data_IF_067114553706
#
_entry.id   IF_067114553706
#
_cell.length_a   1.000
_cell.length_b   1.000
_cell.length_c   1.000
_cell.angle_alpha   90.00
_cell.angle_beta   90.00
_cell.angle_gamma   90.00
#
_symmetry.space_group_name_H-M   'P 1'
#
loop_
_entity.id
_entity.type
_entity.pdbx_description
1 polymer ?
#
# COMPACT_ATOMS: atom_id res chain seq x y z
N UNK A 1 19.00 0.50 -2.59
CA UNK A 1 18.45 -0.82 -2.20
C UNK A 1 17.17 -1.30 -3.54
N UNK A 2 16.72 -0.37 -3.98
CA UNK A 2 15.87 -0.83 -5.37
C UNK A 2 16.31 -0.82 -6.65
N UNK A 3 17.65 -0.44 -6.61
CA UNK A 3 18.41 -0.18 -8.02
C UNK A 3 19.46 -1.58 -7.87
N UNK A 4 19.47 -2.55 -6.97
CA UNK A 4 20.50 -3.51 -6.62
C UNK A 4 20.29 -4.87 -7.20
N UNK A 5 21.32 -5.24 -7.99
CA UNK A 5 21.19 -6.36 -8.92
C UNK A 5 20.33 -7.52 -8.59
N UNK A 6 20.47 -7.60 -7.73
CA UNK A 6 19.07 -9.01 -6.84
C UNK A 6 17.83 -8.52 -6.97
N UNK A 7 17.09 -7.36 -6.59
CA UNK A 7 16.18 -6.56 -7.03
C UNK A 7 15.79 -6.73 -8.69
N UNK A 8 16.57 -6.07 -8.96
CA UNK A 8 16.45 -6.32 -10.69
C UNK A 8 16.24 -7.58 -11.56
N UNK A 9 16.70 -8.34 -10.82
CA UNK A 9 16.79 -9.72 -11.54
C UNK A 9 14.90 -10.36 -10.71
N UNK A 10 15.30 -10.00 -9.64
CA UNK A 10 13.61 -10.49 -9.58
C UNK A 10 12.61 -9.94 -10.12
N UNK A 11 13.07 -9.00 -10.61
CA UNK A 11 11.59 -8.22 -11.35
C UNK A 11 10.86 -8.80 -12.55
N UNK A 12 12.94 -9.16 -13.16
CA UNK A 12 12.87 -9.58 -14.62
C UNK A 12 11.92 -10.57 -14.33
N UNK A 13 12.47 -11.96 -13.51
CA UNK A 13 12.10 -13.36 -13.77
C UNK A 13 10.62 -12.91 -13.41
N UNK A 14 10.14 -12.52 -12.82
CA UNK A 14 8.40 -11.79 -12.58
C UNK A 14 7.57 -11.22 -13.90
N UNK A 15 8.65 -11.11 -14.76
CA UNK A 15 8.17 -10.29 -16.04
C UNK A 15 7.32 -8.34 -15.71
N UNK A 16 8.21 -8.16 -14.67
CA UNK A 16 7.50 -6.60 -13.86
C UNK A 16 8.55 -5.63 -14.12
N UNK A 17 7.99 -4.68 -14.87
CA UNK A 17 9.13 -3.40 -15.16
C UNK A 17 8.92 -2.54 -13.79
N UNK A 18 9.84 -2.61 -13.65
CA UNK A 18 10.28 -1.35 -12.47
C UNK A 18 10.47 0.29 -12.58
N UNK A 19 9.69 0.83 -11.67
CA UNK A 19 9.13 2.50 -12.44
C UNK A 19 10.18 2.85 -11.21
N UNK A 20 11.23 3.83 -11.50
CA UNK A 20 12.00 4.63 -10.20
C UNK A 20 11.18 5.82 -10.39
N UNK A 21 9.92 6.54 -11.27
CA UNK A 21 9.64 8.12 -11.44
C UNK A 21 10.95 8.47 -11.46
N UNK A 22 10.32 9.86 -11.64
CA UNK A 22 11.31 10.80 -12.48
C UNK A 22 12.05 11.28 -10.54
N UNK A 23 13.09 11.75 -11.38
CA UNK A 23 14.02 12.67 -9.73
C UNK A 23 13.10 13.73 -9.46
N UNK A 24 12.50 13.87 -8.20
CA UNK A 24 12.17 15.43 -7.61
C UNK A 24 10.38 15.36 -8.28
N UNK A 25 9.76 14.22 -8.63
CA UNK A 25 8.56 14.12 -8.63
C UNK A 25 7.73 13.30 -7.52
N UNK A 26 7.57 14.52 -6.66
CA UNK A 26 6.77 13.72 -5.14
C UNK A 26 5.47 13.17 -5.71
N UNK A 27 4.64 13.68 -6.61
CA UNK A 27 3.66 13.29 -7.10
C UNK A 27 3.10 11.44 -6.95
N UNK A 28 4.77 11.22 -7.67
CA UNK A 28 4.55 9.28 -8.04
C UNK A 28 4.60 8.70 -6.54
N UNK A 29 5.21 9.37 -4.89
CA UNK A 29 5.32 8.68 -4.50
C UNK A 29 4.31 9.17 -3.15
N UNK A 30 3.58 10.81 -3.17
CA UNK A 30 2.46 11.05 -2.78
C UNK A 30 1.21 10.22 -2.11
N UNK A 31 0.98 8.92 -2.46
CA UNK A 31 0.07 7.86 -2.59
C UNK A 31 0.49 7.00 -1.38
N UNK A 32 1.72 6.64 -1.82
CA UNK A 32 2.65 6.15 -0.48
C UNK A 32 3.15 6.53 1.14
N UNK A 33 3.45 7.79 0.95
CA UNK A 33 3.14 8.92 2.08
C UNK A 33 2.23 8.98 2.49
N UNK A 34 1.23 8.74 2.07
CA UNK A 34 -0.20 8.80 2.81
C UNK A 34 -0.71 7.80 3.29
N UNK A 35 -0.09 6.71 2.88
CA UNK A 35 -0.71 5.64 3.21
C UNK A 35 0.50 5.00 4.58
N UNK A 36 1.39 5.39 4.17
CA UNK A 36 2.55 5.23 5.87
C UNK A 36 1.99 6.34 6.75
N UNK A 37 2.08 7.42 6.86
CA UNK A 37 1.46 8.50 7.88
C UNK A 37 0.41 7.80 8.28
N UNK A 38 -1.02 7.24 7.61
CA UNK A 38 -2.15 6.81 7.95
C UNK A 38 -1.65 5.51 9.11
N UNK A 39 -0.70 4.68 8.43
CA UNK A 39 -0.14 2.88 9.53
C UNK A 39 0.60 3.91 10.60
N UNK A 40 1.15 5.12 10.39
CA UNK A 40 1.93 5.44 11.74
C UNK A 40 1.33 5.81 12.73
N UNK A 41 0.13 6.99 12.33
CA UNK A 41 -1.06 7.66 13.35
C UNK A 41 -2.01 6.73 14.19
N UNK A 42 -2.68 5.44 13.20
CA UNK A 42 -3.15 4.63 13.69
C UNK A 42 -3.09 3.20 14.25
N UNK A 43 -1.44 2.45 14.32
CA UNK A 43 -1.18 1.75 14.32
C UNK A 43 0.28 1.89 15.01
N UNK A 44 1.11 2.22 14.83
CA UNK A 44 2.55 2.64 15.41
C UNK A 44 2.55 3.62 16.81
N UNK A 45 1.61 4.56 16.67
CA UNK A 45 2.00 5.42 17.30
C UNK A 45 0.83 5.30 18.48
N UNK A 46 -0.27 4.40 18.40
CA UNK A 46 -1.19 4.22 19.22
C UNK A 46 -1.09 3.68 20.55
N UNK A 47 0.32 2.61 20.98
CA UNK A 47 0.47 2.02 22.20
C UNK A 47 2.01 1.53 21.83
N UNK A 48 3.05 1.32 22.71
CA UNK A 48 4.11 0.60 23.08
C UNK A 48 3.23 -1.08 22.57
N UNK A 49 4.03 -1.78 21.87
CA UNK A 49 3.95 -3.27 21.60
C UNK A 49 4.96 -4.10 22.41
N UNK A 50 4.51 -4.98 23.22
CA UNK A 50 5.79 -5.92 23.70
C UNK A 50 6.44 -7.02 22.89
N UNK A 51 5.66 -7.18 21.85
CA UNK A 51 6.57 -8.01 20.70
C UNK A 51 6.76 -7.50 19.01
N UNK A 52 7.22 -8.08 18.30
CA UNK A 52 7.22 -7.63 16.82
C UNK A 52 5.85 -8.68 16.17
N UNK A 53 5.86 -9.57 16.59
CA UNK A 53 4.30 -10.13 16.63
C UNK A 53 3.43 -9.87 16.23
N UNK A 54 3.32 -9.30 17.86
CA UNK A 54 2.13 -8.33 18.18
C UNK A 54 1.83 -7.31 17.35
N UNK A 55 2.73 -6.60 17.07
CA UNK A 55 2.85 -4.98 16.02
C UNK A 55 2.56 -5.54 14.74
N UNK A 56 3.27 -6.92 13.76
CA UNK A 56 2.85 -7.13 12.75
C UNK A 56 1.48 -7.98 12.55
N UNK A 57 0.70 -8.46 13.46
CA UNK A 57 -0.47 -8.70 13.71
C UNK A 57 -1.52 -7.28 13.98
N UNK A 58 -1.07 -6.53 14.02
CA UNK A 58 -2.06 -5.27 13.91
C UNK A 58 -1.74 -4.48 13.27
N UNK A 59 -1.10 -4.36 11.87
CA UNK A 59 -0.34 -3.61 11.07
C UNK A 59 -1.26 -4.36 9.96
N UNK A 60 -1.11 -5.80 9.80
CA UNK A 60 -1.82 -6.78 8.90
C UNK A 60 -3.93 -6.83 9.18
N UNK A 61 -3.94 -6.65 10.43
CA UNK A 61 -5.27 -6.26 11.15
C UNK A 61 -5.75 -5.26 10.49
N UNK A 62 -4.81 -3.82 10.87
CA UNK A 62 -5.37 -2.65 10.56
C UNK A 62 -5.76 -2.33 9.02
N UNK A 63 -4.48 -3.05 8.13
CA UNK A 63 -4.52 -2.82 6.89
C UNK A 63 -5.88 -3.52 5.85
N UNK A 64 -6.41 -4.75 6.56
CA UNK A 64 -7.35 -5.59 6.15
C UNK A 64 -8.40 -5.35 6.46
N UNK A 65 -8.86 -4.91 7.90
CA UNK A 65 -10.14 -4.31 8.32
C UNK A 65 -10.51 -3.25 8.39
N UNK A 66 -9.29 -2.59 8.58
CA UNK A 66 -9.74 -0.59 8.40
C UNK A 66 -9.08 0.26 6.93
N UNK A 67 -7.99 -0.59 6.52
CA UNK A 67 -7.78 0.40 5.39
C UNK A 67 -8.52 -0.11 4.00
N UNK A 68 -8.20 -1.33 3.91
CA UNK A 68 -9.22 -1.77 2.44
C UNK A 68 -10.48 -2.23 2.49
N UNK A 69 -10.96 -2.26 3.84
CA UNK A 69 -12.70 -2.68 3.70
C UNK A 69 -13.42 -1.46 4.33
N UNK A 70 -12.86 -0.72 4.88
CA UNK A 70 -13.81 0.08 5.70
C UNK A 70 -13.35 1.78 5.44
N UNK A 71 -12.21 1.82 5.09
CA UNK A 71 -12.01 3.56 4.70
C UNK A 71 -12.43 4.00 3.14
N UNK A 72 -13.54 4.94 3.35
CA UNK A 72 -13.70 5.55 2.21
C UNK A 72 -12.87 6.44 1.89
N UNK A 73 -12.26 6.80 0.48
CA UNK A 73 -11.13 7.51 -0.46
C UNK A 73 -11.77 8.64 -1.06
N UNK A 74 -12.07 10.01 -0.92
CA UNK A 74 -12.42 10.81 -1.61
C UNK A 74 -11.82 10.61 -3.25
N UNK A 75 -10.71 10.18 -3.16
CA UNK A 75 -10.30 9.86 -4.58
C UNK A 75 -10.48 8.98 -5.50
N UNK A 76 -10.95 7.46 -4.71
CA UNK A 76 -11.82 6.52 -5.01
C UNK A 76 -13.35 6.82 -5.46
N UNK A 77 -13.48 7.96 -5.39
CA UNK A 77 -14.94 8.07 -5.95
C UNK A 77 -15.60 7.93 -3.79
N UNK A 78 -15.71 7.82 -3.03
CA UNK A 78 -15.95 7.58 -1.80
C UNK A 78 -16.06 5.95 -1.63
N UNK A 79 -14.87 5.45 -2.40
CA UNK A 79 -15.05 3.89 -2.16
C UNK A 79 -14.09 3.58 -1.36
N UNK A 80 -14.13 1.79 -0.93
CA UNK A 80 -13.27 1.37 -0.47
C UNK A 80 -11.96 1.00 -1.14
N UNK A 81 -10.67 0.55 -0.86
CA UNK A 81 -10.00 -0.25 -2.13
C UNK A 81 -10.47 -1.48 -2.90
N UNK A 82 -11.03 -2.02 -1.60
CA UNK A 82 -11.46 -3.46 -2.54
C UNK A 82 -12.93 -3.01 -3.31
N UNK A 83 -14.03 -2.13 -2.52
CA UNK A 83 -14.74 -1.85 -3.32
C UNK A 83 -14.48 -1.52 -5.12
N UNK A 84 -13.08 -0.54 -4.91
CA UNK A 84 -12.84 0.35 -6.18
C UNK A 84 -11.98 -0.89 -7.14
N UNK A 85 -11.68 -1.83 -6.30
CA UNK A 85 -10.47 -3.11 -7.24
C UNK A 85 -11.19 -3.94 -7.81
N UNK A 86 -12.74 -4.12 -7.08
CA UNK A 86 -13.58 -5.15 -7.58
C UNK A 86 -14.44 -4.47 -8.92
N UNK A 87 -14.75 -3.46 -8.69
CA UNK A 87 -14.78 -2.38 -10.13
C UNK A 87 -14.06 -2.44 -11.55
N UNK A 88 -13.20 -2.16 -10.81
CA UNK A 88 -12.09 -2.56 -11.96
C UNK A 88 -11.53 -3.56 -12.78
N UNK A 89 -11.26 -4.62 -11.69
CA UNK A 89 -11.40 -6.03 -12.58
C UNK A 89 -12.62 -6.21 -12.98
N UNK A 90 -13.33 -6.02 -12.47
CA UNK A 90 -15.13 -6.73 -13.72
C UNK A 90 -15.18 -5.74 -14.97
N UNK A 91 -14.39 -4.22 -14.98
CA UNK A 91 -14.37 -3.48 -15.97
C UNK A 91 -13.09 -4.10 -17.27
N UNK A 92 -12.30 -4.68 -16.67
CA UNK A 92 -11.16 -5.38 -17.46
C UNK A 92 -10.93 -6.76 -18.11
N UNK A 93 -12.00 -7.09 -17.15
CA UNK A 93 -12.38 -9.12 -17.61
C UNK A 93 -13.72 -9.03 -19.10
N UNK A 94 -14.58 -7.91 -19.05
CA UNK A 94 -15.91 -7.69 -19.93
C UNK A 94 -15.35 -6.96 -21.17
#
# INVERSE_FOLDING_TARGET
QFRSHAFVRELRHHNVVGSMGRVGACGDNAAMESFFALLQKNVLDRRRWPTREDLHLAIVTWIERTYHRRRRQDRLGRMTPIEYEMLHQAATAA
#
